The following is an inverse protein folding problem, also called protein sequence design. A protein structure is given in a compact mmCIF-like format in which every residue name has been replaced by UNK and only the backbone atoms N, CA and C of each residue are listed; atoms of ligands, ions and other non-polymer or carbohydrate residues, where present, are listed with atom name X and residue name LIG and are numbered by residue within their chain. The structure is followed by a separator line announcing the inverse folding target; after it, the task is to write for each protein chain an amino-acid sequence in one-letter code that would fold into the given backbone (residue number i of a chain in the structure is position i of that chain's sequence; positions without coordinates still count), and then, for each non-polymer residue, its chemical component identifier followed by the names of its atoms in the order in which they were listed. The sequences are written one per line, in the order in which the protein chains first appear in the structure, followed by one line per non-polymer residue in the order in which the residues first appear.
data_IF_112028433992
#
_entry.id   IF_112028433992
#
_cell.length_a   1.000
_cell.length_b   1.000
_cell.length_c   1.000
_cell.angle_alpha   90.00
_cell.angle_beta   90.00
_cell.angle_gamma   90.00
#
_symmetry.space_group_name_H-M   'P 1'
#
loop_
_entity.id
_entity.type
_entity.pdbx_description
1 polymer ?
#
# COMPACT_ATOMS: atom_id res chain seq x y z
N UNK A 1 27.02 -13.60 -45.60
CA UNK A 1 28.17 -14.81 -45.03
C UNK A 1 28.21 -15.10 -43.79
N UNK A 2 28.40 -14.50 -42.83
CA UNK A 2 28.34 -14.56 -41.30
C UNK A 2 26.92 -15.65 -40.69
N UNK A 3 25.51 -14.90 -41.26
CA UNK A 3 24.39 -15.43 -40.72
C UNK A 3 24.16 -17.04 -41.73
N UNK A 4 25.00 -16.83 -42.27
CA UNK A 4 24.52 -18.58 -43.41
C UNK A 4 25.72 -19.42 -42.55
N UNK A 5 26.94 -19.16 -42.07
CA UNK A 5 27.79 -19.78 -41.64
C UNK A 5 27.25 -20.38 -40.49
N UNK A 6 26.62 -19.45 -39.53
CA UNK A 6 25.49 -19.84 -38.33
C UNK A 6 24.74 -21.06 -38.26
N UNK A 7 24.02 -20.81 -39.29
CA UNK A 7 22.68 -21.82 -39.53
C UNK A 7 23.38 -23.19 -39.78
N UNK A 8 24.18 -23.40 -39.87
CA UNK A 8 25.17 -24.43 -40.51
C UNK A 8 25.67 -25.53 -39.40
N UNK A 9 25.89 -24.23 -38.39
CA UNK A 9 26.83 -24.90 -37.32
C UNK A 9 25.85 -24.46 -36.03
N UNK A 10 24.76 -24.28 -35.67
CA UNK A 10 23.99 -24.15 -34.50
C UNK A 10 22.40 -23.84 -36.00
N UNK A 11 21.78 -25.52 -36.27
CA UNK A 11 20.48 -25.39 -36.97
C UNK A 11 19.85 -25.37 -36.54
N UNK A 12 18.50 -23.98 -36.69
CA UNK A 12 17.11 -23.99 -35.92
C UNK A 12 16.47 -25.14 -35.70
N UNK A 13 15.39 -25.64 -34.75
CA UNK A 13 14.96 -26.55 -34.47
C UNK A 13 13.69 -27.01 -35.44
N UNK A 14 13.18 -25.96 -36.65
CA UNK A 14 12.44 -26.37 -37.51
C UNK A 14 12.39 -25.02 -38.43
N UNK A 15 11.94 -25.04 -39.73
CA UNK A 15 11.34 -23.96 -40.44
C UNK A 15 10.83 -22.83 -39.70
N UNK A 16 11.36 -21.80 -39.63
CA UNK A 16 9.90 -20.30 -39.39
C UNK A 16 10.15 -20.54 -37.71
N UNK A 17 11.18 -21.40 -36.96
CA UNK A 17 11.23 -21.47 -35.51
C UNK A 17 10.74 -20.04 -34.95
N UNK A 18 12.04 -19.01 -34.37
CA UNK A 18 11.98 -17.88 -34.65
C UNK A 18 10.20 -17.40 -34.60
N UNK A 19 9.68 -17.02 -36.04
CA UNK A 19 8.46 -16.76 -36.06
C UNK A 19 7.38 -17.32 -35.85
N UNK A 20 7.13 -18.45 -35.69
CA UNK A 20 6.01 -19.32 -34.62
C UNK A 20 6.62 -18.77 -32.98
N UNK A 21 7.74 -18.83 -32.22
CA UNK A 21 8.12 -18.87 -31.16
C UNK A 21 7.43 -17.02 -31.22
N UNK A 22 7.62 -15.55 -31.79
CA UNK A 22 7.24 -14.48 -31.71
C UNK A 22 5.59 -14.47 -31.75
N UNK A 23 5.06 -15.44 -32.46
CA UNK A 23 3.55 -15.49 -32.29
C UNK A 23 3.04 -15.93 -31.34
N UNK A 24 3.59 -16.65 -30.64
CA UNK A 24 3.34 -17.76 -29.79
C UNK A 24 3.31 -16.54 -28.47
N UNK A 25 4.00 -15.84 -28.34
CA UNK A 25 4.17 -14.87 -27.20
C UNK A 25 3.63 -13.77 -27.89
N UNK A 26 2.64 -13.71 -28.43
CA UNK A 26 1.52 -12.39 -28.87
C UNK A 26 0.92 -12.44 -27.56
N UNK A 27 0.20 -11.60 -27.52
CA UNK A 27 -1.18 -11.11 -26.51
C UNK A 27 -2.62 -11.66 -27.23
N UNK A 28 -2.25 -12.20 -28.32
CA UNK A 28 -3.27 -13.02 -29.36
C UNK A 28 -2.75 -13.92 -29.96
N UNK A 29 -2.16 -15.12 -29.57
CA UNK A 29 -1.64 -15.84 -30.64
C UNK A 29 -2.44 -16.52 -31.29
N UNK A 30 -3.92 -17.07 -31.21
CA UNK A 30 -4.79 -17.75 -32.22
C UNK A 30 -4.89 -16.93 -33.24
N UNK A 31 -5.20 -15.49 -33.13
CA UNK A 31 -5.72 -14.42 -34.51
C UNK A 31 -4.22 -14.44 -35.15
N UNK A 32 -3.44 -14.40 -34.66
CA UNK A 32 -1.60 -14.32 -35.71
C UNK A 32 -1.30 -15.30 -36.09
N UNK A 33 -1.89 -16.63 -35.49
CA UNK A 33 -1.39 -18.04 -35.93
C UNK A 33 -2.61 -18.13 -37.52
N UNK A 34 -4.08 -17.24 -37.21
CA UNK A 34 -5.28 -17.68 -38.28
C UNK A 34 -4.42 -16.13 -39.48
N UNK A 35 -3.62 -15.38 -39.67
CA UNK A 35 -2.93 -14.41 -40.38
C UNK A 35 -1.93 -15.06 -41.22
N UNK A 36 -1.10 -16.10 -40.30
CA UNK A 36 -0.09 -16.61 -40.77
C UNK A 36 0.28 -18.50 -40.21
N UNK A 37 -0.22 -19.06 -41.38
CA UNK A 37 -0.44 -20.17 -41.02
C UNK A 37 0.89 -21.28 -41.08
N UNK A 38 0.62 -22.24 -40.23
CA UNK A 38 1.89 -23.00 -40.54
C UNK A 38 1.07 -24.69 -40.42
N UNK A 39 1.59 -25.39 -41.69
CA UNK A 39 1.59 -26.67 -41.66
C UNK A 39 0.94 -27.70 -40.47
N UNK A 40 2.18 -27.70 -39.42
CA UNK A 40 1.96 -28.07 -38.24
C UNK A 40 0.73 -27.94 -37.25
N UNK A 41 0.31 -26.98 -37.49
CA UNK A 41 -1.62 -26.79 -36.46
C UNK A 41 -2.66 -26.23 -37.75
N UNK A 42 -3.16 -27.97 -36.38
CA UNK A 42 -4.66 -27.98 -37.57
C UNK A 42 -5.70 -26.87 -37.13
N UNK A 43 -6.95 -26.49 -37.17
CA UNK A 43 -7.51 -25.51 -36.88
C UNK A 43 -8.59 -26.09 -34.77
N UNK A 44 -8.14 -27.20 -34.91
CA UNK A 44 -8.84 -27.80 -33.68
C UNK A 44 -7.66 -27.54 -31.97
N UNK A 45 -6.35 -28.00 -33.28
CA UNK A 45 -5.28 -27.63 -31.94
C UNK A 45 -5.24 -26.38 -31.23
N UNK A 46 -5.26 -25.20 -32.99
CA UNK A 46 -5.44 -23.81 -32.49
C UNK A 46 -6.50 -23.37 -31.40
N UNK A 47 -7.78 -23.93 -31.68
CA UNK A 47 -9.05 -23.40 -30.98
C UNK A 47 -8.52 -23.92 -29.58
N UNK A 48 -8.31 -25.32 -29.31
CA UNK A 48 -8.33 -25.93 -28.00
C UNK A 48 -6.71 -25.68 -27.25
N UNK A 49 -5.92 -25.94 -28.05
CA UNK A 49 -4.72 -25.31 -27.01
C UNK A 49 -4.15 -24.16 -26.96
N UNK A 50 -4.24 -23.14 -28.29
CA UNK A 50 -3.41 -22.17 -28.31
C UNK A 50 -4.11 -21.16 -27.23
N UNK A 51 -3.48 -20.40 -26.18
CA UNK A 51 -3.82 -19.74 -25.64
C UNK A 51 -2.60 -18.25 -25.63
N UNK A 52 -2.69 -16.92 -25.26
CA UNK A 52 -2.34 -16.41 -24.54
C UNK A 52 -1.46 -16.64 -23.28
N UNK A 53 0.49 -16.22 -23.27
CA UNK A 53 0.67 -16.75 -22.12
C UNK A 53 0.47 -15.58 -20.57
N UNK A 54 0.36 -16.36 -19.86
CA UNK A 54 -0.36 -15.88 -18.86
C UNK A 54 0.73 -15.81 -17.10
N UNK A 55 1.14 -15.54 -16.64
CA UNK A 55 2.23 -15.43 -15.84
C UNK A 55 1.52 -15.99 -14.39
N UNK A 56 1.54 -16.73 -14.15
CA UNK A 56 0.69 -17.81 -13.02
C UNK A 56 1.83 -17.11 -12.01
N UNK A 57 1.41 -16.83 -10.42
CA UNK A 57 2.22 -16.24 -9.41
C UNK A 57 1.30 -17.18 -8.44
N UNK A 58 2.33 -17.01 -7.04
CA UNK A 58 1.93 -18.01 -6.09
C UNK A 58 1.06 -16.85 -5.10
N UNK A 59 -0.26 -17.30 -4.68
CA UNK A 59 -0.99 -16.25 -3.34
C UNK A 59 0.14 -16.95 -2.24
N UNK A 60 0.51 -15.28 -1.92
CA UNK A 60 1.07 -14.67 -0.20
C UNK A 60 -0.12 -15.29 1.12
N UNK A 61 -0.12 -16.68 1.24
CA UNK A 61 -0.88 -16.67 2.17
C UNK A 61 -0.50 -16.92 4.17
N UNK A 62 0.71 -16.67 3.58
CA UNK A 62 1.39 -17.13 5.07
C UNK A 62 0.95 -15.87 6.11
N UNK A 63 0.16 -16.21 7.14
CA UNK A 63 0.12 -16.04 8.71
C UNK A 63 1.11 -15.27 9.26
N UNK A 64 1.86 -15.67 9.35
CA UNK A 64 3.52 -15.26 10.37
C UNK A 64 4.09 -14.07 9.74
N UNK A 65 4.68 -13.51 10.50
CA UNK A 65 5.58 -12.72 10.35
C UNK A 65 5.69 -11.48 11.40
N UNK A 66 6.00 -10.09 10.70
CA UNK A 66 5.82 -8.75 11.74
C UNK A 66 4.43 -8.18 12.20
N UNK A 67 4.52 -8.42 13.38
CA UNK A 67 2.84 -7.84 13.64
C UNK A 67 3.00 -6.63 14.08
N UNK A 68 3.45 -5.95 13.85
CA UNK A 68 3.57 -4.41 14.03
C UNK A 68 5.14 -3.45 14.26
N UNK A 69 5.48 -2.50 13.59
CA UNK A 69 6.52 -1.57 13.43
C UNK A 69 7.28 -2.00 14.76
N UNK A 70 8.74 -1.72 14.31
CA UNK A 70 9.76 -1.78 15.87
C UNK A 70 9.34 -0.45 16.74
N UNK A 71 9.13 0.53 16.13
CA UNK A 71 8.84 1.51 17.08
C UNK A 71 7.90 1.62 17.76
N UNK A 72 8.33 1.63 19.16
CA UNK A 72 7.54 2.05 20.40
C UNK A 72 7.38 3.32 21.30
N UNK A 73 6.08 3.91 20.60
CA UNK A 73 5.70 5.27 20.96
C UNK A 73 5.56 5.50 22.43
N UNK A 74 5.87 6.72 23.45
CA UNK A 74 5.10 6.66 24.58
C UNK A 74 3.24 7.09 24.36
N UNK A 75 2.77 6.92 24.79
CA UNK A 75 1.53 6.97 25.05
C UNK A 75 1.21 8.66 25.16
N UNK A 76 1.99 9.21 25.86
CA UNK A 76 2.24 10.93 25.98
C UNK A 76 2.66 11.64 24.54
N UNK A 77 2.85 11.19 23.94
CA UNK A 77 3.62 11.56 22.30
C UNK A 77 2.10 11.93 21.47
N UNK A 78 1.04 11.55 21.94
CA UNK A 78 -0.02 12.13 20.97
C UNK A 78 -1.22 12.44 22.03
N UNK A 79 -1.47 13.49 21.49
CA UNK A 79 -2.78 14.54 22.15
C UNK A 79 -3.58 15.08 20.84
N UNK A 80 -5.07 14.45 21.22
CA UNK A 80 -5.90 15.07 20.39
C UNK A 80 -6.33 15.07 19.02
N UNK A 81 -5.76 13.94 18.56
CA UNK A 81 -5.23 13.12 17.12
C UNK A 81 -4.21 14.06 16.59
N UNK A 82 -3.08 14.39 17.39
CA UNK A 82 -1.78 15.17 17.06
C UNK A 82 -0.93 14.27 17.62
N UNK A 83 0.63 14.60 17.04
CA UNK A 83 1.91 13.99 17.61
C UNK A 83 2.50 15.05 18.57
N UNK A 84 2.83 15.13 19.19
CA UNK A 84 4.16 15.91 20.19
C UNK A 84 5.75 15.48 20.18
N UNK A 85 6.04 16.07 18.82
CA UNK A 85 7.54 15.45 18.51
C UNK A 85 8.33 16.71 18.87
N UNK A 86 9.46 16.36 19.58
CA UNK A 86 10.76 16.81 19.61
C UNK A 86 11.26 17.49 18.47
N UNK A 87 11.61 18.49 18.47
CA UNK A 87 12.85 19.66 17.31
C UNK A 87 13.71 19.90 17.89
N UNK A 88 14.69 19.72 17.15
CA UNK A 88 16.24 20.72 17.81
C UNK A 88 15.96 21.94 17.14
N UNK A 89 16.27 22.70 17.82
CA UNK A 89 16.51 24.09 17.73
C UNK A 89 16.92 24.49 16.05
N UNK A 90 17.97 24.07 15.48
CA UNK A 90 18.72 24.19 14.57
C UNK A 90 17.48 23.76 13.15
N UNK A 91 16.62 22.75 13.39
CA UNK A 91 15.73 22.61 12.43
C UNK A 91 14.47 23.08 12.68
N UNK A 92 14.42 23.99 13.60
CA UNK A 92 13.23 24.89 13.66
C UNK A 92 12.40 25.69 12.28
N UNK A 93 11.36 25.39 11.99
CA UNK A 93 10.78 27.15 10.87
C UNK A 93 9.86 27.55 11.76
N UNK A 94 9.60 28.86 11.43
CA UNK A 94 9.10 29.99 12.00
C UNK A 94 7.57 29.01 11.81
N UNK A 95 6.53 28.62 11.29
CA UNK A 95 5.77 27.99 11.05
C UNK A 95 5.36 26.93 12.94
N UNK A 96 6.38 26.21 13.13
CA UNK A 96 6.68 25.44 13.55
C UNK A 96 6.41 26.53 15.26
N UNK A 97 6.85 27.61 15.70
CA UNK A 97 6.46 28.66 16.59
C UNK A 97 5.14 28.58 17.23
N UNK A 98 4.29 28.29 15.93
CA UNK A 98 2.94 28.68 16.12
C UNK A 98 2.03 27.18 16.68
N UNK A 99 2.90 26.16 16.31
CA UNK A 99 2.44 25.20 16.98
C UNK A 99 3.57 24.35 18.20
N UNK A 100 4.42 25.16 18.84
CA UNK A 100 4.47 24.79 20.12
C UNK A 100 3.83 24.02 21.38
N UNK A 101 3.96 22.92 21.78
CA UNK A 101 3.05 21.94 22.93
C UNK A 101 3.64 22.98 24.15
N UNK A 102 2.23 23.43 24.73
CA UNK A 102 2.48 23.89 25.82
C UNK A 102 2.83 25.19 25.82
N UNK A 103 2.56 26.11 25.03
CA UNK A 103 3.35 27.36 25.11
C UNK A 103 2.94 28.30 26.48
N UNK A 104 1.88 28.24 26.98
CA UNK A 104 2.23 29.45 28.15
C UNK A 104 2.76 28.66 29.21
N UNK A 105 3.48 27.32 29.81
CA UNK A 105 4.05 27.11 30.58
C UNK A 105 5.62 27.56 30.74
N UNK A 106 6.43 28.31 29.26
CA UNK A 106 7.00 28.94 29.68
C UNK A 106 7.23 29.86 28.57
N UNK A 107 6.28 30.62 28.43
CA UNK A 107 6.13 32.01 27.51
C UNK A 107 7.63 32.68 27.14
N UNK A 108 8.08 33.19 28.12
CA UNK A 108 9.32 33.62 28.13
C UNK A 108 10.84 33.20 26.98
N UNK A 109 10.68 31.68 27.79
CA UNK A 109 11.60 30.83 26.33
C UNK A 109 11.12 31.14 25.66
N UNK A 110 10.06 30.60 24.61
CA UNK A 110 9.02 30.42 23.23
C UNK A 110 9.52 31.75 22.72
N UNK A 111 8.97 32.66 23.69
CA UNK A 111 9.10 34.11 22.45
C UNK A 111 10.53 34.67 22.11
N UNK A 112 11.29 34.24 23.04
CA UNK A 112 12.60 34.32 22.91
C UNK A 112 13.03 33.28 21.67
N UNK A 113 12.78 32.61 21.74
CA UNK A 113 13.24 31.82 20.47
C UNK A 113 12.23 32.19 19.08
N UNK A 114 11.50 32.72 19.41
CA UNK A 114 10.77 32.92 18.04
C UNK A 114 11.31 34.57 17.60
N UNK A 115 11.85 35.23 18.97
CA UNK A 115 12.45 36.46 18.07
C UNK A 115 14.15 36.29 17.84
N UNK A 116 14.79 35.25 18.11
CA UNK A 116 15.93 35.00 17.72
C UNK A 116 16.04 33.97 16.05
N UNK A 117 14.69 33.61 15.75
CA UNK A 117 14.41 33.34 14.32
C UNK A 117 14.19 34.00 13.11
N UNK A 118 13.35 34.98 14.08
CA UNK A 118 13.29 36.34 13.09
C UNK A 118 13.77 37.24 12.95
N UNK A 119 14.56 37.33 13.43
CA UNK A 119 16.30 38.09 13.43
C UNK A 119 17.31 37.61 12.29
N UNK A 120 17.57 36.15 12.19
CA UNK A 120 17.72 35.27 11.20
C UNK A 120 17.19 35.13 10.68
N UNK A 121 15.81 35.95 9.50
CA UNK A 121 15.36 35.70 8.65
C UNK A 121 14.24 33.62 8.67
N UNK A 122 14.48 33.46 10.05
CA UNK A 122 13.79 32.27 9.86
C UNK A 122 14.61 30.98 9.76
N UNK A 123 16.15 31.46 9.42
CA UNK A 123 17.18 30.46 9.59
C UNK A 123 17.75 30.08 10.70
N UNK A 124 17.04 28.91 11.32
CA UNK A 124 17.30 28.37 12.31
C UNK A 124 18.69 27.58 12.23
N UNK A 125 19.67 26.94 11.54
CA UNK A 125 20.44 26.81 12.02
C UNK A 125 21.83 27.97 12.30
N UNK A 126 21.28 29.18 11.35
CA UNK A 126 22.61 30.69 11.79
C UNK A 126 22.02 30.97 13.55
N UNK A 127 20.40 31.16 13.29
CA UNK A 127 19.96 31.59 14.62
C UNK A 127 20.45 31.08 15.92
N UNK A 128 20.71 29.17 15.72
CA UNK A 128 20.99 29.27 17.20
C UNK A 128 22.19 28.01 16.77
N UNK A 129 23.51 28.52 16.09
CA UNK A 129 24.77 27.66 15.49
C UNK A 129 25.57 27.89 17.02
N UNK A 130 25.17 29.40 17.83
CA UNK A 130 26.20 29.35 19.34
C UNK A 130 25.21 29.21 20.26
N UNK A 131 24.45 28.08 20.54
CA UNK A 131 23.82 27.25 21.50
C UNK A 131 22.59 28.64 21.38
N UNK A 132 21.66 28.17 22.33
CA UNK A 132 20.97 29.19 22.84
C UNK A 132 20.82 28.63 24.32
N UNK A 133 20.39 29.71 25.18
CA UNK A 133 20.20 29.59 26.65
C UNK A 133 18.84 29.72 27.66
N UNK A 134 18.04 29.25 28.12
CA UNK A 134 16.90 30.17 28.47
C UNK A 134 17.11 31.44 29.31
N UNK A 135 16.28 32.25 29.01
CA UNK A 135 16.22 33.52 29.87
C UNK A 135 15.80 33.38 31.14
N UNK A 136 16.67 33.69 31.97
CA UNK A 136 16.00 33.98 33.82
C UNK A 136 15.95 35.18 33.89
N UNK A 137 14.79 35.03 35.09
CA UNK A 137 14.34 36.57 35.53
C UNK A 137 15.25 37.27 36.41
N UNK A 138 16.45 36.52 36.46
CA UNK A 138 17.64 36.91 37.96
C UNK A 138 19.25 37.40 36.67
N UNK A 139 18.74 36.99 35.46
CA UNK A 139 20.15 37.77 34.72
C UNK A 139 21.29 36.39 34.53
N UNK A 140 21.25 35.23 35.34
CA UNK A 140 22.04 34.16 35.64
C UNK A 140 21.92 33.49 33.93
N UNK A 141 22.87 32.94 33.56
CA UNK A 141 22.83 32.34 32.39
C UNK A 141 22.06 30.96 32.70
N UNK A 142 21.14 30.51 32.11
CA UNK A 142 20.41 29.72 32.56
C UNK A 142 20.61 28.45 31.71
N UNK A 143 20.09 27.19 31.62
CA UNK A 143 20.51 25.65 31.09
C UNK A 143 20.09 26.09 29.30
N UNK A 144 21.15 25.39 28.80
CA UNK A 144 21.26 25.09 27.62
C UNK A 144 19.84 24.44 26.70
N UNK A 145 19.17 25.55 26.03
CA UNK A 145 17.99 24.44 25.12
C UNK A 145 18.64 23.65 23.89
N UNK A 146 18.37 22.68 23.67
CA UNK A 146 19.03 22.01 22.16
C UNK A 146 17.70 21.60 21.55
N UNK A 147 16.31 21.75 22.40
CA UNK A 147 15.05 21.05 21.29
C UNK A 147 13.98 21.88 22.29
N UNK A 148 13.04 21.62 21.63
CA UNK A 148 11.44 21.67 22.02
C UNK A 148 10.35 21.18 21.01
N UNK A 149 9.29 20.99 22.30
CA UNK A 149 8.48 19.96 21.66
C UNK A 149 7.18 20.97 21.03
N UNK A 150 6.78 20.39 19.98
CA UNK A 150 5.71 20.58 18.83
C UNK A 150 4.75 20.03 18.13
N UNK A 151 3.73 20.69 17.99
CA UNK A 151 2.82 19.46 17.55
C UNK A 151 2.47 19.85 16.67
N UNK A 152 2.62 18.42 15.77
CA UNK A 152 2.46 18.10 14.37
C UNK A 152 1.25 16.96 14.34
N UNK A 153 1.10 16.81 12.80
CA UNK A 153 0.76 15.83 12.42
C UNK A 153 0.42 14.30 13.22
N UNK A 154 -0.39 13.46 12.83
CA UNK A 154 0.31 12.18 13.37
C UNK A 154 1.33 11.10 12.68
N UNK A 155 2.39 11.71 14.07
CA UNK A 155 3.70 10.74 13.37
C UNK A 155 3.41 9.17 13.21
N UNK A 156 2.70 8.71 13.68
CA UNK A 156 2.05 7.19 13.24
C UNK A 156 0.47 7.06 13.48
N UNK A 157 -0.11 6.70 12.21
CA UNK A 157 -1.60 5.89 12.40
C UNK A 157 -1.58 4.41 13.01
N UNK A 158 -3.26 4.29 13.49
CA UNK A 158 -3.20 2.80 13.83
C UNK A 158 -2.47 2.02 14.68
N UNK A 159 -2.87 2.68 15.73
CA UNK A 159 -1.73 1.93 16.73
C UNK A 159 -2.88 1.41 17.59
N UNK A 160 -2.31 0.42 18.44
CA UNK A 160 -2.77 -0.32 19.47
C UNK A 160 -1.92 0.05 20.71
N UNK A 161 -2.03 -0.40 21.69
CA UNK A 161 -1.59 -0.20 22.92
C UNK A 161 -0.58 -1.86 23.78
N UNK A 162 0.23 -1.31 23.47
CA UNK A 162 1.57 -2.69 23.89
C UNK A 162 2.18 -2.30 25.20
N UNK A 163 1.48 -2.82 26.05
CA UNK A 163 1.66 -2.51 27.74
C UNK A 163 1.68 -1.11 28.19
N UNK A 164 2.83 -0.69 28.29
CA UNK A 164 2.98 1.00 28.44
C UNK A 164 3.48 1.74 27.44
N UNK A 165 3.24 1.15 26.21
CA UNK A 165 3.54 1.98 24.44
C UNK A 165 2.36 1.37 23.74
N UNK A 166 2.66 2.73 22.90
CA UNK A 166 1.65 2.36 21.83
C UNK A 166 2.49 2.23 20.59
N UNK A 167 2.32 0.99 19.70
CA UNK A 167 2.64 0.67 18.47
C UNK A 167 1.85 0.47 17.17
N UNK A 168 1.99 0.77 16.08
CA UNK A 168 1.53 0.94 14.91
C UNK A 168 1.33 -0.44 14.43
N UNK A 169 0.27 -1.00 14.10
CA UNK A 169 0.01 -2.35 13.07
C UNK A 169 0.78 -2.36 12.28
N UNK A 170 1.52 -3.21 12.12
CA UNK A 170 1.67 -3.94 10.47
C UNK A 170 1.39 -5.13 9.49
N UNK A 171 1.45 -5.08 9.04
CA UNK A 171 1.51 -7.04 7.74
C UNK A 171 0.07 -7.08 7.70
N UNK A 172 -0.75 -6.71 6.99
CA UNK A 172 -1.72 -6.82 6.46
C UNK A 172 -1.63 -8.10 6.01
N UNK A 173 -2.44 -9.48 6.39
CA UNK A 173 -2.66 -10.38 5.57
C UNK A 173 -3.44 -10.81 4.08
N UNK A 174 -4.94 -10.55 4.86
CA UNK A 174 -5.62 -10.25 3.16
C UNK A 174 -6.40 -9.37 3.75
N UNK A 175 -7.36 -8.84 2.96
CA UNK A 175 -8.62 -7.97 3.08
C UNK A 175 -9.91 -9.17 2.69
N UNK A 176 -10.81 -9.07 3.58
CA UNK A 176 -11.92 -9.80 3.33
C UNK A 176 -13.52 -8.71 2.85
N UNK A 177 -13.58 -9.14 2.12
CA UNK A 177 -14.73 -8.95 1.34
C UNK A 177 -15.77 -9.01 1.78
N UNK A 178 -16.72 -8.10 1.52
CA UNK A 178 -18.11 -7.88 2.29
C UNK A 178 -18.77 -7.29 0.80
N UNK A 179 -20.36 -7.51 0.67
CA UNK A 179 -20.91 -6.73 -0.16
C UNK A 179 -22.67 -6.23 0.69
N UNK A 180 -23.17 -5.37 0.58
CA UNK A 180 -24.59 -4.71 0.46
C UNK A 180 -25.28 -4.14 -0.36
N UNK A 181 -26.04 -4.26 -0.91
CA UNK A 181 -27.09 -3.83 -1.50
C UNK A 181 -26.19 -3.46 -2.82
N UNK A 182 -25.40 -4.33 -3.59
CA UNK A 182 -24.30 -4.44 -4.72
C UNK A 182 -23.03 -3.68 -4.10
N UNK A 183 -22.80 -3.28 -3.38
CA UNK A 183 -21.75 -2.27 -2.79
C UNK A 183 -20.87 -2.89 -1.86
N UNK A 184 -19.57 -2.39 -2.57
CA UNK A 184 -18.39 -3.74 -1.59
C UNK A 184 -17.38 -3.03 -0.33
N UNK A 185 -16.90 -3.78 0.36
CA UNK A 185 -16.77 -3.28 1.72
C UNK A 185 -15.40 -4.23 2.08
N UNK A 186 -13.95 -3.68 2.18
CA UNK A 186 -12.99 -4.01 2.75
C UNK A 186 -12.85 -3.95 3.76
N UNK A 187 -12.33 -5.06 4.70
CA UNK A 187 -12.12 -5.44 6.30
C UNK A 187 -10.32 -5.55 5.76
N UNK A 188 -9.44 -4.51 5.85
CA UNK A 188 -8.33 -5.42 6.39
C UNK A 188 -8.21 -6.10 7.36
N UNK A 189 -7.34 -7.71 7.10
CA UNK A 189 -6.90 -8.28 8.60
C UNK A 189 -5.59 -8.20 8.55
N UNK A 190 -4.90 -7.58 9.87
CA UNK A 190 -3.63 -7.68 10.38
C UNK A 190 -3.15 -8.86 10.91
N UNK A 191 -2.11 -9.47 10.52
CA UNK A 191 -0.95 -10.43 11.56
C UNK A 191 -1.39 -10.07 13.29
N UNK A 192 -1.40 -9.96 13.57
CA UNK A 192 -2.15 -9.12 15.06
C UNK A 192 -3.55 -9.63 15.15
N UNK A 193 -4.38 -9.36 14.70
CA UNK A 193 -5.48 -9.99 14.63
C UNK A 193 -5.62 -11.33 14.65
N UNK A 194 -4.88 -11.79 13.81
CA UNK A 194 -4.82 -13.74 14.03
C UNK A 194 -3.92 -13.78 14.81
N UNK A 195 -2.83 -13.11 15.26
CA UNK A 195 -2.49 -13.23 16.80
C UNK A 195 -3.05 -13.46 18.12
N UNK A 196 -4.21 -12.55 18.09
CA UNK A 196 -5.17 -12.33 19.21
C UNK A 196 -6.34 -12.99 18.96
N UNK A 197 -6.47 -13.83 18.10
CA UNK A 197 -7.79 -14.34 17.61
C UNK A 197 -8.88 -13.65 17.53
N UNK A 198 -8.84 -12.58 16.84
CA UNK A 198 -9.63 -11.11 16.74
C UNK A 198 -10.47 -11.81 15.35
N UNK A 199 -11.48 -11.18 14.76
CA UNK A 199 -11.92 -11.54 13.83
C UNK A 199 -12.20 -9.99 13.30
N UNK A 200 -11.74 -8.78 12.66
CA UNK A 200 -12.13 -7.53 12.33
C UNK A 200 -13.37 -7.49 11.73
N UNK A 201 -14.07 -6.54 12.53
CA UNK A 201 -15.50 -5.83 11.70
C UNK A 201 -15.67 -4.61 11.63
N UNK A 202 -14.66 -3.81 10.76
CA UNK A 202 -14.56 -2.38 10.63
C UNK A 202 -14.20 -2.49 8.74
N UNK A 203 -14.85 -2.15 8.18
CA UNK A 203 -14.63 -1.98 6.60
C UNK A 203 -14.23 -0.53 6.73
N UNK A 204 -12.80 -0.52 5.90
CA UNK A 204 -12.27 0.80 5.82
C UNK A 204 -12.97 1.49 5.11
N UNK A 205 -12.70 3.14 5.56
CA UNK A 205 -13.08 4.59 5.16
C UNK A 205 -11.92 5.15 4.38
N UNK A 206 -12.18 6.01 3.12
CA UNK A 206 -11.06 6.60 2.77
C UNK A 206 -11.29 8.16 3.75
N UNK A 207 -9.87 8.29 4.39
CA UNK A 207 -9.43 10.09 4.94
C UNK A 207 -10.17 9.87 6.77
N UNK A 208 -10.62 8.56 7.31
CA UNK A 208 -11.24 8.38 8.25
C UNK A 208 -10.43 7.44 9.26
N UNK A 209 -10.49 7.99 10.35
CA UNK A 209 -9.97 6.31 11.19
C UNK A 209 -10.59 5.36 11.89
N UNK A 210 -9.80 4.30 12.22
CA UNK A 210 -10.88 2.81 12.47
C UNK A 210 -11.73 2.80 13.19
N UNK A 211 -11.93 4.29 14.37
CA UNK A 211 -12.72 4.36 15.11
C UNK A 211 -14.23 4.61 14.12
N UNK A 212 -14.23 5.17 12.95
CA UNK A 212 -15.42 5.69 12.73
C UNK A 212 -15.27 4.76 10.93
N UNK A 213 -14.69 3.65 10.95
CA UNK A 213 -14.53 2.96 9.96
C UNK A 213 -16.47 2.45 9.99
N UNK A 214 -17.04 1.50 8.63
CA UNK A 214 -17.96 0.98 8.66
C UNK A 214 -18.22 -0.02 9.44
N UNK A 215 -18.69 -0.24 10.55
CA UNK A 215 -18.97 -1.45 11.46
C UNK A 215 -19.48 -2.87 10.45
N UNK A 216 -19.35 -3.90 10.04
CA UNK A 216 -20.39 -5.38 9.78
C UNK A 216 -20.92 -5.84 10.36
N UNK A 217 -22.14 -6.01 10.33
CA UNK A 217 -23.32 -6.34 10.67
C UNK A 217 -23.12 -7.50 9.71
N UNK A 218 -24.67 -8.34 10.09
CA UNK A 218 -24.95 -9.39 9.58
C UNK A 218 -26.02 -9.27 8.32
N UNK A 219 -26.00 -7.81 7.92
CA UNK A 219 -26.76 -7.64 6.76
C UNK A 219 -25.82 -7.26 5.67
N UNK A 220 -24.05 -7.45 5.57
CA UNK A 220 -23.00 -7.89 4.89
C UNK A 220 -22.69 -9.18 4.82
N UNK A 221 -22.89 -9.53 3.56
CA UNK A 221 -22.83 -10.54 2.74
C UNK A 221 -20.97 -10.97 2.55
N UNK A 222 -20.90 -11.61 3.45
CA UNK A 222 -19.29 -12.16 3.31
C UNK A 222 -19.04 -12.73 1.63
N UNK A 223 -17.90 -12.50 0.82
CA UNK A 223 -17.56 -12.46 -0.90
C UNK A 223 -16.65 -13.75 -0.90
N UNK A 224 -15.35 -13.19 -0.08
CA UNK A 224 -14.24 -14.05 -0.05
C UNK A 224 -13.42 -12.97 0.45
N UNK A 225 -12.10 -13.89 1.18
CA UNK A 225 -10.68 -12.85 1.35
C UNK A 225 -9.90 -13.05 0.60
N UNK A 226 -8.91 -11.34 -0.23
CA UNK A 226 -8.24 -11.50 -0.75
C UNK A 226 -6.81 -11.43 -0.53
N UNK A 227 -5.80 -12.18 -0.73
CA UNK A 227 -4.13 -12.21 -0.24
C UNK A 227 -3.34 -11.72 -1.18
N UNK A 228 -2.20 -11.20 -0.83
CA UNK A 228 -1.02 -11.12 -1.64
C UNK A 228 -1.20 -11.69 -2.71
N UNK A 229 -0.91 -11.68 -3.96
CA UNK A 229 -1.01 -12.25 -5.70
C UNK A 229 -2.02 -13.39 -5.36
N UNK A 230 -3.11 -13.01 -4.99
CA UNK A 230 -4.43 -13.09 -5.66
C UNK A 230 -5.10 -12.73 -6.62
N UNK A 231 -5.43 -13.42 -7.76
CA UNK A 231 -5.75 -12.96 -9.20
C UNK A 231 -6.96 -12.22 -8.95
N UNK A 232 -7.71 -11.21 -9.25
CA UNK A 232 -8.87 -10.34 -9.48
C UNK A 232 -9.47 -9.08 -10.43
N UNK A 233 -10.12 -9.48 -10.58
CA UNK A 233 -10.86 -8.57 -11.49
C UNK A 233 -12.39 -7.48 -11.02
N UNK A 234 -12.38 -6.12 -11.15
CA UNK A 234 -12.70 -5.59 -11.26
C UNK A 234 -13.62 -4.84 -12.26
N UNK A 235 -15.06 -4.96 -12.41
CA UNK A 235 -15.81 -4.71 -13.60
C UNK A 235 -16.25 -3.34 -13.05
N UNK A 236 -16.01 -2.11 -13.84
CA UNK A 236 -16.76 -0.87 -13.16
C UNK A 236 -18.12 -0.59 -13.95
N UNK A 237 -18.89 0.11 -13.72
CA UNK A 237 -20.13 0.12 -14.49
C UNK A 237 -20.06 1.42 -15.44
N UNK A 238 -18.82 2.41 -15.64
CA UNK A 238 -18.96 3.34 -16.23
C UNK A 238 -17.05 3.59 -16.81
N UNK A 239 -16.37 3.13 -16.25
CA UNK A 239 -15.20 2.60 -16.98
C UNK A 239 -14.30 1.75 -17.32
N UNK A 240 -13.26 1.56 -17.48
CA UNK A 240 -12.40 0.46 -17.43
C UNK A 240 -12.12 -0.02 -16.13
N UNK A 241 -12.68 -1.53 -16.28
CA UNK A 241 -12.40 -2.07 -15.04
C UNK A 241 -10.11 -3.01 -14.73
N UNK A 242 -9.88 -3.78 -14.05
CA UNK A 242 -9.08 -3.77 -13.57
C UNK A 242 -8.99 -5.51 -13.57
N UNK A 243 -7.75 -6.38 -14.56
CA UNK A 243 -7.47 -7.38 -14.05
C UNK A 243 -6.17 -7.67 -13.69
N UNK A 244 -6.00 -8.67 -12.95
CA UNK A 244 -4.33 -8.77 -12.59
C UNK A 244 -4.18 -8.98 -11.02
N UNK A 245 -3.26 -9.43 -10.47
CA UNK A 245 -2.90 -9.48 -9.34
C UNK A 245 -2.97 -8.80 -8.04
N UNK A 246 -3.77 -9.25 -6.77
CA UNK A 246 -3.75 -8.08 -5.45
C UNK A 246 -2.57 -7.78 -5.42
N UNK A 247 -1.89 -6.73 -5.29
CA UNK A 247 -0.45 -6.74 -4.44
C UNK A 247 -0.40 -5.49 -2.78
N UNK A 248 -1.12 -5.04 -2.94
CA UNK A 248 -1.42 -4.08 -1.48
C UNK A 248 -2.71 -3.67 -1.05
N UNK A 249 -2.84 -3.29 0.10
CA UNK A 249 -4.00 -2.80 0.38
C UNK A 249 -4.25 -1.32 0.86
N UNK A 250 -4.32 -0.41 0.42
CA UNK A 250 -4.14 1.25 1.27
C UNK A 250 -5.39 1.54 2.35
N UNK A 251 -4.82 1.27 3.40
CA UNK A 251 -6.34 1.75 4.47
C UNK A 251 -6.80 2.90 4.91
N UNK A 252 -5.53 4.07 4.46
CA UNK A 252 -5.81 5.19 4.40
C UNK A 252 -6.77 6.02 3.25
N UNK A 253 -6.58 5.52 2.17
CA UNK A 253 -7.55 5.59 0.99
C UNK A 253 -8.74 4.26 0.66
N UNK A 254 -8.50 3.74 1.64
CA UNK A 254 -9.53 1.93 1.06
C UNK A 254 -9.61 1.74 -0.03
N UNK A 255 -8.23 1.43 -0.63
CA UNK A 255 -7.72 1.53 -2.19
C UNK A 255 -7.17 0.17 -2.47
N UNK A 256 -7.12 -0.80 -3.48
CA UNK A 256 -6.31 -1.90 -3.75
C UNK A 256 -4.94 -1.14 -4.90
N UNK A 257 -3.76 -2.10 -4.95
CA UNK A 257 -2.92 -1.70 -5.55
C UNK A 257 -3.04 -3.41 -6.53
N UNK A 258 -3.24 -2.85 -7.80
CA UNK A 258 -3.31 -4.41 -8.90
C UNK A 258 -2.15 -3.89 -9.71
N UNK A 259 -1.39 -5.40 -10.09
CA UNK A 259 -0.27 -5.08 -10.83
C UNK A 259 -0.88 -6.83 -12.35
N UNK A 260 -0.45 -6.09 -12.80
CA UNK A 260 -0.37 -7.33 -14.25
C UNK A 260 0.26 -8.36 -14.49
N UNK A 261 -0.30 -9.45 -14.63
CA UNK A 261 0.46 -10.77 -14.65
C UNK A 261 1.93 -10.97 -15.16
N UNK A 262 2.51 -10.14 -15.84
CA UNK A 262 3.65 -10.23 -16.38
C UNK A 262 4.42 -8.85 -15.74
N UNK A 263 4.23 -7.83 -14.97
CA UNK A 263 4.31 -7.27 -14.14
C UNK A 263 4.91 -5.37 -15.20
N UNK A 264 4.41 -5.95 -16.46
CA UNK A 264 3.97 -4.42 -17.74
C UNK A 264 3.51 -3.30 -17.00
N UNK A 265 2.70 -3.72 -15.68
CA UNK A 265 2.41 -2.31 -15.37
C UNK A 265 1.65 -2.56 -13.40
N UNK A 266 1.12 -1.20 -12.81
CA UNK A 266 1.24 -1.31 -11.88
C UNK A 266 -0.04 0.03 -11.30
N UNK A 267 -1.29 -0.56 -11.07
CA UNK A 267 -2.11 0.41 -10.53
C UNK A 267 -2.49 0.53 -9.27
N UNK A 268 -2.17 2.11 -8.63
CA UNK A 268 -2.51 2.35 -7.29
C UNK A 268 -3.75 2.75 -7.05
N UNK A 269 -4.44 3.07 -6.18
CA UNK A 269 -5.55 3.97 -5.66
C UNK A 269 -7.23 3.44 -6.47
N UNK A 270 -7.12 1.76 -6.37
CA UNK A 270 -8.04 1.21 -7.07
C UNK A 270 -9.48 1.53 -5.81
N UNK A 271 -10.32 1.95 -6.04
CA UNK A 271 -11.63 1.68 -4.98
C UNK A 271 -12.60 0.78 -5.75
N UNK A 272 -13.12 0.32 -4.36
CA UNK A 272 -14.21 -0.68 -4.57
C UNK A 272 -15.50 -0.63 -4.15
N UNK A 273 -15.26 0.86 -3.75
CA UNK A 273 -16.86 1.22 -3.27
C UNK A 273 -18.19 1.75 -4.00
N UNK A 274 -17.64 2.54 -5.04
CA UNK A 274 -18.02 3.19 -5.81
C UNK A 274 -18.13 2.83 -7.41
N UNK A 275 -19.29 2.59 -7.84
CA UNK A 275 -19.40 2.51 -9.63
C UNK A 275 -19.04 1.10 -10.00
N UNK A 276 -18.01 0.12 -9.06
CA UNK A 276 -18.11 -1.40 -9.44
C UNK A 276 -19.93 -2.11 -9.83
N UNK A 277 -19.51 -2.71 -10.75
CA UNK A 277 -20.32 -3.75 -11.15
C UNK A 277 -19.98 -4.92 -10.50
N UNK A 278 -19.13 -5.50 -10.76
CA UNK A 278 -18.71 -7.15 -10.08
C UNK A 278 -17.30 -6.63 -9.46
N UNK A 279 -16.93 -7.38 -8.50
CA UNK A 279 -15.59 -7.56 -8.33
C UNK A 279 -15.61 -9.55 -8.05
N UNK A 280 -14.76 -9.87 -8.80
CA UNK A 280 -14.38 -11.23 -8.95
C UNK A 280 -13.10 -11.49 -8.26
N UNK A 281 -12.96 -13.21 -7.79
CA UNK A 281 -11.61 -13.30 -7.37
C UNK A 281 -11.45 -14.71 -8.45
N UNK A 282 -10.39 -15.06 -8.81
CA UNK A 282 -9.79 -16.28 -9.40
C UNK A 282 -8.80 -17.14 -9.52
N UNK A 283 -8.44 -18.17 -9.12
CA UNK A 283 -7.41 -19.54 -8.42
C UNK A 283 -6.89 -19.22 -9.93
N UNK A 284 -5.31 -19.57 -9.74
CA UNK A 284 -4.57 -19.34 -10.89
C UNK A 284 -3.84 -20.75 -10.63
N UNK A 285 -3.73 -22.21 -11.58
CA UNK A 285 -2.66 -23.27 -11.53
C UNK A 285 -1.62 -22.63 -11.78
N UNK A 286 0.04 -23.72 -11.51
CA UNK A 286 0.96 -23.64 -12.03
C UNK A 286 1.12 -23.12 -13.45
N UNK A 287 0.34 -23.56 -14.09
CA UNK A 287 0.63 -23.26 -15.54
C UNK A 287 -0.53 -22.01 -16.34
N UNK A 288 -0.82 -21.12 -15.06
CA UNK A 288 -1.12 -20.17 -15.72
C UNK A 288 -2.96 -20.14 -15.91
N UNK A 289 -3.32 -21.04 -16.24
CA UNK A 289 -5.10 -21.25 -16.60
C UNK A 289 -5.86 -20.95 -15.16
N UNK A 290 -6.62 -20.03 -15.29
CA UNK A 290 -7.97 -19.50 -14.10
C UNK A 290 -8.72 -19.69 -14.07
N UNK A 291 -9.40 -19.81 -12.84
CA UNK A 291 -10.76 -20.41 -12.37
C UNK A 291 -11.68 -19.22 -11.74
N UNK A 292 -12.67 -18.83 -12.11
CA UNK A 292 -13.74 -17.79 -11.18
C UNK A 292 -13.93 -18.71 -9.88
N UNK A 293 -13.65 -18.32 -8.84
CA UNK A 293 -14.11 -18.82 -7.73
C UNK A 293 -15.34 -17.99 -7.32
N UNK A 294 -16.19 -19.35 -7.04
CA UNK A 294 -17.59 -19.40 -6.40
C UNK A 294 -17.52 -18.76 -4.97
N UNK A 295 -18.37 -18.18 -4.64
CA UNK A 295 -18.09 -17.46 -3.41
C UNK A 295 -17.72 -18.46 -2.22
N UNK A 296 -17.04 -17.80 -1.54
CA UNK A 296 -16.14 -18.65 -0.18
C UNK A 296 -17.40 -18.33 1.27
N UNK A 297 -17.04 -19.55 1.79
CA UNK A 297 -17.97 -19.67 3.38
C UNK A 297 -17.01 -18.60 4.66
#
# INVERSE_FOLDING_TARGET
EYKVIIEDVLPRPKRRFTQELNLRLSNNPKEELKKSSFESYDDEFIENTVRPIFVARIPDRKAGGMLFKETIYSPNAFKDNKSIVKKNLCDLKLSDMDNVYNYMSDKKLYDAIRIQLVEHDGNAKKAFENGFRKPTKSGKLGPVVKSIKIITNLIAKDMFDLNKGKVQKDGIVRVDIYEKDGVYYSVPVYRIDIAKGIIPKKAALAGKSEKDWTEITEEYKFKFSIYKNDLIEINYKKKKGFFGYFNSFDRATASFAIEAHDNSSRARGIGIKSGVAELNKYEVNVLGRYYKVKGGK
#
